data_IF_054893690808
#
_entry.id   IF_054893690808
#
_cell.length_a   1.000
_cell.length_b   1.000
_cell.length_c   1.000
_cell.angle_alpha   90.00
_cell.angle_beta   90.00
_cell.angle_gamma   90.00
#
_symmetry.space_group_name_H-M   'P 1'
#
loop_
_entity.id
_entity.type
_entity.pdbx_description
1 polymer ?
#
# COMPACT_ATOMS: atom_id res chain seq x y z
N UNK A 1 -0.10 -18.41 -15.05
CA UNK A 1 -1.38 -18.54 -13.85
C UNK A 1 -1.33 -17.23 -13.28
N UNK A 2 -2.54 -16.30 -13.57
CA UNK A 2 -2.79 -15.39 -13.11
C UNK A 2 -3.45 -15.95 -12.10
N UNK A 3 -2.94 -15.79 -10.60
CA UNK A 3 -3.87 -15.94 -9.67
C UNK A 3 -5.12 -15.23 -9.45
N UNK A 4 -6.19 -15.91 -8.84
CA UNK A 4 -7.68 -15.43 -9.36
C UNK A 4 -7.33 -13.76 -7.95
N UNK A 5 -7.11 -12.55 -8.45
CA UNK A 5 -6.55 -11.70 -7.63
C UNK A 5 -7.36 -10.90 -7.83
N UNK A 6 -8.46 -10.74 -8.30
CA UNK A 6 -8.99 -9.46 -8.51
C UNK A 6 -8.87 -8.57 -9.62
N UNK A 7 -7.62 -8.84 -10.61
CA UNK A 7 -6.86 -7.72 -10.59
C UNK A 7 -7.17 -8.46 -12.29
N UNK A 8 -6.86 -7.55 -13.73
CA UNK A 8 -6.97 -7.65 -14.98
C UNK A 8 -5.83 -7.53 -15.00
N UNK A 9 -5.34 -8.35 -16.69
CA UNK A 9 -3.99 -8.29 -16.54
C UNK A 9 -3.08 -7.60 -17.46
N UNK A 10 -4.19 -6.36 -17.55
CA UNK A 10 -3.63 -5.01 -17.88
C UNK A 10 -2.84 -3.83 -16.68
N UNK A 11 -3.50 -4.68 -15.65
CA UNK A 11 -2.96 -4.09 -14.11
C UNK A 11 -1.95 -4.57 -13.51
N UNK A 12 -1.67 -5.55 -14.43
CA UNK A 12 0.00 -6.22 -13.73
C UNK A 12 1.38 -5.73 -14.04
N UNK A 13 1.19 -4.75 -14.81
CA UNK A 13 2.10 -3.64 -15.12
C UNK A 13 2.26 -2.26 -13.99
N UNK A 14 1.08 -1.86 -13.51
CA UNK A 14 1.14 -1.24 -12.19
C UNK A 14 1.11 -1.70 -10.98
N UNK A 15 1.39 -3.65 -11.00
CA UNK A 15 1.81 -4.40 -10.04
C UNK A 15 3.50 -3.73 -9.81
N UNK A 16 3.89 -3.98 -11.31
CA UNK A 16 5.65 -3.99 -11.35
C UNK A 16 6.11 -2.36 -11.22
N UNK A 17 5.14 -1.81 -11.24
CA UNK A 17 5.23 -0.19 -11.39
C UNK A 17 5.58 0.26 -10.28
N UNK A 18 4.18 -0.06 -9.30
CA UNK A 18 4.52 -0.03 -7.61
C UNK A 18 5.15 -0.72 -6.76
N UNK A 19 5.50 -1.84 -7.19
CA UNK A 19 5.90 -2.32 -5.97
C UNK A 19 7.84 -2.19 -6.50
N UNK A 20 8.64 -1.53 -7.91
CA UNK A 20 9.40 -0.88 -8.19
C UNK A 20 10.07 -0.04 -7.18
N UNK A 21 11.22 0.09 -6.41
CA UNK A 21 11.51 1.07 -5.98
C UNK A 21 12.37 2.12 -6.80
N UNK A 22 12.46 1.98 -8.24
CA UNK A 22 12.89 3.21 -9.18
C UNK A 22 11.50 4.15 -9.55
N UNK A 23 10.43 3.89 -9.05
CA UNK A 23 9.47 5.38 -9.13
C UNK A 23 9.53 6.34 -7.74
N UNK A 24 10.49 7.37 -8.76
CA UNK A 24 10.60 8.43 -7.63
C UNK A 24 9.20 9.29 -8.14
N UNK A 25 8.75 10.31 -7.01
CA UNK A 25 7.66 10.97 -6.71
C UNK A 25 7.59 12.02 -8.03
N UNK A 26 8.52 12.65 -8.33
CA UNK A 26 8.77 13.58 -9.53
C UNK A 26 8.52 13.44 -10.79
N UNK A 27 9.12 12.07 -11.08
CA UNK A 27 8.50 11.39 -12.00
C UNK A 27 6.87 10.66 -12.23
N UNK A 28 6.76 10.34 -11.45
CA UNK A 28 5.01 10.10 -11.04
C UNK A 28 3.96 11.05 -10.87
N UNK A 29 4.29 12.24 -10.23
CA UNK A 29 3.44 13.40 -10.58
C UNK A 29 3.78 14.30 -12.12
N UNK A 30 4.76 14.09 -12.51
CA UNK A 30 4.70 14.36 -14.42
C UNK A 30 3.59 13.29 -15.18
N UNK A 31 3.60 11.95 -14.55
CA UNK A 31 3.17 11.11 -15.30
C UNK A 31 1.62 11.64 -15.29
N UNK A 32 1.44 11.61 -13.74
CA UNK A 32 -0.19 12.06 -13.20
C UNK A 32 -0.77 12.90 -14.19
N UNK A 33 0.29 14.02 -14.92
CA UNK A 33 -0.29 15.46 -15.12
C UNK A 33 -0.76 14.82 -16.64
N UNK A 34 -0.50 13.87 -17.56
CA UNK A 34 -0.70 13.58 -18.26
C UNK A 34 -1.87 12.69 -18.25
N UNK A 35 -2.28 11.80 -17.41
CA UNK A 35 -3.65 11.09 -17.13
C UNK A 35 -4.92 12.33 -17.45
N UNK A 36 -5.96 11.21 -18.61
CA UNK A 36 -6.99 11.91 -18.51
C UNK A 36 -7.90 11.47 -17.06
N UNK A 37 -9.55 12.41 -17.21
CA UNK A 37 -10.20 11.97 -16.14
C UNK A 37 -10.78 10.10 -15.92
N UNK A 38 -10.73 9.45 -17.26
CA UNK A 38 -11.30 8.03 -17.00
C UNK A 38 -9.55 6.79 -16.55
N UNK A 39 -8.44 7.74 -16.67
CA UNK A 39 -7.21 6.78 -17.04
C UNK A 39 -6.86 6.82 -15.23
N UNK A 40 -7.09 8.77 -14.91
CA UNK A 40 -7.08 8.83 -13.40
C UNK A 40 -8.18 8.38 -12.23
N UNK A 41 -9.92 7.98 -12.87
CA UNK A 41 -9.90 6.84 -11.60
C UNK A 41 -9.91 5.77 -11.91
N UNK A 42 -9.03 5.23 -13.59
CA UNK A 42 -9.30 3.62 -13.48
C UNK A 42 -7.71 3.50 -12.12
N UNK A 43 -6.94 4.40 -12.22
CA UNK A 43 -5.47 4.34 -11.10
C UNK A 43 -5.74 3.73 -9.81
N UNK A 44 -6.65 5.20 -9.40
CA UNK A 44 -7.53 5.08 -8.41
C UNK A 44 -8.21 3.91 -8.01
N UNK A 45 -9.14 3.53 -8.72
CA UNK A 45 -9.71 2.16 -8.39
C UNK A 45 -8.67 1.25 -8.52
N UNK A 46 -7.75 0.99 -8.74
CA UNK A 46 -6.50 0.13 -8.85
C UNK A 46 -6.03 0.28 -7.87
N UNK A 47 -5.60 1.34 -7.04
CA UNK A 47 -4.52 1.51 -5.87
C UNK A 47 -6.10 1.32 -4.57
N UNK A 48 -7.15 1.49 -4.97
CA UNK A 48 -8.51 0.75 -4.03
C UNK A 48 -8.45 -0.60 -3.97
N UNK A 49 -8.55 -1.42 -4.74
CA UNK A 49 -7.88 -2.71 -4.67
C UNK A 49 -7.16 -3.11 -3.81
N UNK A 50 -6.05 -2.29 -3.77
CA UNK A 50 -5.17 -2.76 -3.19
C UNK A 50 -4.99 -2.66 -1.75
N UNK A 51 -5.83 -1.00 -1.18
CA UNK A 51 -5.91 -1.34 -0.17
C UNK A 51 -6.97 -2.02 0.65
N UNK A 52 -8.03 -2.35 0.22
CA UNK A 52 -8.96 -3.59 0.50
C UNK A 52 -8.44 -4.98 0.49
N UNK A 53 -7.16 -4.93 -0.67
CA UNK A 53 -6.52 -6.39 0.16
C UNK A 53 -5.64 -6.24 1.10
N UNK A 54 -5.23 -5.45 1.06
CA UNK A 54 -4.62 -5.04 2.58
C UNK A 54 -5.20 -4.82 3.98
N UNK A 55 -6.74 -4.55 3.94
CA UNK A 55 -7.51 -4.47 4.79
C UNK A 55 -7.86 -6.17 5.11
N UNK A 56 -8.03 -7.20 4.13
CA UNK A 56 -8.49 -8.52 4.41
C UNK A 56 -7.24 -8.96 4.68
N UNK A 57 -5.93 -9.25 4.14
CA UNK A 57 -4.64 -9.79 4.01
C UNK A 57 -3.75 -8.69 4.60
N UNK A 58 -3.69 -8.45 5.75
CA UNK A 58 -2.51 -7.43 6.12
C UNK A 58 -1.18 -8.41 5.98
N UNK A 59 -1.07 -9.34 5.79
CA UNK A 59 0.43 -10.37 5.59
C UNK A 59 0.67 -10.12 4.44
N UNK A 60 -0.16 -9.32 3.47
CA UNK A 60 -0.07 -9.30 1.57
C UNK A 60 1.77 -8.89 1.88
N UNK A 61 2.81 -9.37 0.81
CA UNK A 61 4.02 -8.82 1.14
C UNK A 61 4.38 -9.77 -0.51
N UNK A 62 5.61 -8.73 -1.10
CA UNK A 62 6.51 -9.35 -2.20
C UNK A 62 6.91 -10.91 -1.18
N UNK A 63 6.67 -11.92 -2.50
CA UNK A 63 7.26 -13.26 -2.30
C UNK A 63 8.49 -13.93 -3.11
N UNK A 64 9.25 -13.51 -2.75
CA UNK A 64 10.96 -13.68 -3.29
C UNK A 64 10.99 -14.82 -3.29
N UNK A 65 10.73 -15.72 -2.46
CA UNK A 65 11.33 -17.52 -1.96
C UNK A 65 10.31 -18.06 -3.16
N UNK A 66 9.19 -17.76 -3.07
CA UNK A 66 7.58 -18.71 -4.11
C UNK A 66 8.52 -18.13 -5.93
N UNK A 67 8.76 -16.67 -5.92
CA UNK A 67 9.36 -16.38 -7.62
C UNK A 67 10.31 -17.13 -7.87
N UNK A 68 11.78 -17.18 -7.09
CA UNK A 68 12.49 -18.25 -7.42
C UNK A 68 12.81 -19.57 -7.30
N UNK A 69 11.62 -20.35 -6.04
CA UNK A 69 11.45 -21.68 -5.95
C UNK A 69 10.52 -22.23 -7.46
N UNK A 70 9.06 -21.54 -7.53
CA UNK A 70 8.53 -21.79 -8.25
C UNK A 70 8.21 -21.24 -9.41
N UNK A 71 8.90 -20.45 -9.97
CA UNK A 71 9.05 -19.84 -11.47
C UNK A 71 7.91 -18.54 -11.14
N UNK A 72 7.12 -18.28 -9.88
CA UNK A 72 5.89 -17.14 -9.47
C UNK A 72 6.47 -15.98 -10.03
N UNK A 73 6.96 -15.24 -10.94
CA UNK A 73 7.85 -14.03 -10.68
C UNK A 73 6.70 -12.84 -10.21
N UNK A 74 5.23 -12.71 -10.88
CA UNK A 74 4.27 -12.08 -10.15
C UNK A 74 4.08 -12.11 -8.68
N UNK A 75 4.81 -12.68 -8.12
CA UNK A 75 4.94 -12.83 -6.50
C UNK A 75 5.67 -11.88 -5.74
N UNK A 76 6.67 -11.03 -7.03
CA UNK A 76 7.42 -10.52 -6.82
C UNK A 76 7.37 -8.66 -6.80
N UNK A 77 5.82 -9.01 -7.84
CA UNK A 77 5.31 -7.44 -8.26
C UNK A 77 4.01 -7.17 -7.02
N UNK A 78 3.93 -7.70 -5.70
CA UNK A 78 3.14 -7.04 -4.54
C UNK A 78 3.37 -5.80 -4.33
N UNK A 79 3.05 -4.46 -4.67
CA UNK A 79 3.63 -3.28 -3.93
C UNK A 79 3.21 -3.09 -2.48
N UNK A 80 4.36 -2.79 -1.59
CA UNK A 80 3.61 -2.20 -0.15
C UNK A 80 2.78 -2.01 0.06
N UNK A 81 2.03 -1.78 1.36
CA UNK A 81 0.99 -1.58 1.71
C UNK A 81 1.66 0.41 2.00
N UNK A 82 2.93 0.48 2.73
CA UNK A 82 3.62 1.90 2.15
C UNK A 82 3.46 2.65 0.92
N UNK A 83 3.72 1.93 0.08
CA UNK A 83 4.02 2.38 -1.84
C UNK A 83 3.05 2.82 -2.10
N UNK A 84 1.53 1.61 -1.52
CA UNK A 84 0.40 2.20 -2.57
C UNK A 84 -0.80 3.18 -1.52
N UNK A 85 -0.18 3.76 -0.47
CA UNK A 85 -0.79 4.60 0.28
C UNK A 85 0.09 6.35 0.15
N UNK A 86 1.81 5.52 -0.14
CA UNK A 86 2.10 6.80 -0.63
C UNK A 86 2.03 7.79 -1.83
N UNK A 87 1.28 6.96 -2.89
CA UNK A 87 1.23 6.92 -4.65
C UNK A 87 -0.05 7.30 -4.31
N UNK A 88 -1.09 6.91 -3.72
CA UNK A 88 -2.38 7.38 -3.57
C UNK A 88 -2.38 9.33 -2.75
N UNK A 89 -1.56 9.12 -1.77
CA UNK A 89 -1.76 10.74 -1.17
C UNK A 89 -0.61 11.36 -2.46
N UNK A 90 -0.19 11.11 -2.99
CA UNK A 90 0.47 12.25 -4.70
C UNK A 90 -0.50 12.18 -5.44
N UNK A 91 -1.27 11.45 -5.72
CA UNK A 91 -2.48 11.40 -6.42
C UNK A 91 -3.57 12.31 -5.93
N UNK A 92 -3.83 12.44 -4.59
CA UNK A 92 -4.79 13.45 -3.85
C UNK A 92 -4.03 14.42 -4.01
N UNK A 93 -2.76 14.89 -3.87
CA UNK A 93 -2.21 15.88 -3.49
C UNK A 93 -2.26 16.87 -5.22
N UNK A 94 -2.01 16.51 -6.28
CA UNK A 94 -1.85 16.65 -7.57
C UNK A 94 -2.60 17.26 -8.36
N UNK A 95 -3.76 16.64 -8.02
CA UNK A 95 -5.43 16.48 -8.65
C UNK A 95 -6.42 16.94 -7.66
N UNK A 96 -6.45 17.45 -6.19
CA UNK A 96 -7.11 17.70 -5.08
C UNK A 96 -8.62 18.36 -6.45
N UNK A 97 -8.46 19.49 -6.86
CA UNK A 97 -9.52 19.93 -7.24
C UNK A 97 -10.12 19.79 -8.48
N UNK A 98 -9.33 18.32 -9.47
CA UNK A 98 -10.52 17.67 -9.91
C UNK A 98 -11.45 16.71 -9.39
N UNK A 99 -10.68 15.82 -8.45
CA UNK A 99 -11.28 14.62 -7.84
C UNK A 99 -12.52 15.52 -6.79
N UNK A 100 -12.45 16.76 -6.23
CA UNK A 100 -13.34 17.39 -5.33
C UNK A 100 -14.82 17.78 -6.32
N UNK A 101 -14.33 18.00 -7.53
CA UNK A 101 -15.71 18.99 -8.24
C UNK A 101 -15.89 17.49 -9.57
N UNK A 102 -15.72 16.33 -9.17
CA UNK A 102 -16.84 15.12 -10.60
C UNK A 102 -16.91 14.31 -9.01
N UNK A 103 -18.34 14.02 -9.11
CA UNK A 103 -19.04 12.94 -8.20
C UNK A 103 -18.83 11.88 -8.47
N UNK A 104 -18.43 11.13 -10.06
CA UNK A 104 -17.59 9.97 -9.93
C UNK A 104 -16.70 9.95 -9.22
N UNK A 105 -15.84 10.60 -8.69
CA UNK A 105 -14.44 10.47 -7.82
C UNK A 105 -14.40 10.60 -6.33
N UNK A 106 -15.59 11.34 -6.05
CA UNK A 106 -16.43 11.95 -5.08
C UNK A 106 -16.95 10.18 -4.36
N UNK A 107 -17.39 9.43 -5.12
CA UNK A 107 -18.21 8.24 -4.52
C UNK A 107 -17.10 6.96 -4.37
N UNK A 108 -15.82 7.14 -5.05
CA UNK A 108 -14.84 6.37 -4.84
C UNK A 108 -14.06 6.41 -4.17
N UNK A 109 -13.86 7.94 -3.74
CA UNK A 109 -12.74 8.73 -2.72
C UNK A 109 -13.41 8.22 -0.91
N UNK A 110 -15.05 7.99 -1.06
CA UNK A 110 -15.61 7.76 -0.32
C UNK A 110 -15.50 6.31 0.66
N UNK A 111 -15.28 5.66 -0.62
CA UNK A 111 -15.01 4.20 0.06
C UNK A 111 -13.60 3.70 0.27
N UNK A 112 -12.80 4.43 -0.48
CA UNK A 112 -11.14 4.53 -0.12
C UNK A 112 -11.32 4.88 1.33
N UNK A 113 -11.96 5.91 1.77
CA UNK A 113 -11.86 6.53 3.22
C UNK A 113 -12.30 5.93 4.42
N UNK A 114 -13.24 4.96 4.25
CA UNK A 114 -13.50 3.91 4.69
C UNK A 114 -12.27 2.60 5.42
N UNK A 115 -11.53 2.16 3.92
CA UNK A 115 -10.89 1.20 4.19
C UNK A 115 -9.47 1.96 4.48
N UNK A 116 -8.88 2.80 4.42
CA UNK A 116 -8.01 3.91 4.70
C UNK A 116 -8.41 4.26 6.64
N UNK A 117 -9.54 4.95 7.24
CA UNK A 117 -9.81 4.32 8.27
C UNK A 117 -9.33 3.19 9.15
N UNK A 118 -10.15 2.33 8.54
CA UNK A 118 -9.65 0.91 9.44
C UNK A 118 -8.65 0.58 9.17
N UNK A 119 -7.51 0.80 8.42
CA UNK A 119 -6.08 -0.01 8.23
C UNK A 119 -5.32 0.82 8.95
N UNK A 120 -5.80 2.73 8.75
CA UNK A 120 -4.96 3.14 9.43
C UNK A 120 -5.24 3.15 11.80
N UNK A 121 -6.63 2.38 11.76
CA UNK A 121 -6.86 1.67 13.03
C UNK A 121 -5.89 0.91 13.57
N UNK A 122 -5.84 -0.27 12.22
CA UNK A 122 -5.17 -0.93 12.85
C UNK A 122 -3.82 -0.95 12.99
N UNK A 123 -2.98 -0.34 12.21
CA UNK A 123 -1.40 0.54 12.05
C UNK A 123 -1.20 1.23 13.85
N UNK A 124 -2.54 1.70 14.27
CA UNK A 124 -2.08 2.46 15.72
C UNK A 124 -2.01 1.51 16.23
N UNK A 125 -3.26 0.17 16.53
CA UNK A 125 -3.24 -0.55 17.66
C UNK A 125 -1.79 -1.79 17.39
N UNK A 126 -1.02 -1.70 16.29
CA UNK A 126 -0.32 -2.86 16.02
C UNK A 126 1.17 -1.92 16.63
N UNK A 127 1.13 -0.26 16.84
CA UNK A 127 2.30 0.58 17.00
C UNK A 127 1.98 0.96 18.82
N UNK A 128 1.36 0.74 19.28
CA UNK A 128 0.87 0.90 20.58
C UNK A 128 1.79 -0.95 20.92
N UNK A 129 1.18 -2.42 20.21
CA UNK A 129 1.60 -3.36 20.50
C UNK A 129 3.31 -3.19 20.64
N UNK A 130 4.08 -2.79 19.71
CA UNK A 130 5.51 -2.23 19.51
C UNK A 130 5.80 -1.91 20.32
N UNK A 131 5.43 -0.77 20.99
CA UNK A 131 6.33 -0.01 22.00
C UNK A 131 5.97 -0.38 23.06
N UNK A 132 4.27 -1.09 23.81
CA UNK A 132 4.99 -2.42 24.87
C UNK A 132 5.96 -3.67 24.90
N UNK A 133 6.14 -3.91 23.45
CA UNK A 133 6.83 -4.86 23.22
C UNK A 133 8.33 -4.77 23.26
N UNK A 134 8.74 -3.28 23.06
CA UNK A 134 10.26 -2.51 23.39
C UNK A 134 10.03 -2.26 24.55
N UNK A 135 9.31 -1.54 25.45
CA UNK A 135 9.41 -1.19 26.76
C UNK A 135 9.69 -2.61 27.71
N UNK A 136 9.30 -4.28 26.89
CA UNK A 136 9.36 -5.17 28.08
C UNK A 136 10.87 -5.92 27.27
N UNK A 137 11.23 -5.69 26.59
CA UNK A 137 12.73 -6.07 26.21
C UNK A 137 13.84 -5.06 26.66
N UNK A 138 13.52 -3.54 26.95
CA UNK A 138 14.12 -3.06 27.54
C UNK A 138 14.27 -3.48 28.99
N UNK A 139 13.37 -4.07 29.91
CA UNK A 139 13.25 -4.16 31.01
C UNK A 139 13.88 -5.25 31.30
N UNK A 140 13.67 -6.41 30.49
CA UNK A 140 14.61 -7.81 30.56
C UNK A 140 15.72 -7.57 30.62
N UNK A 141 16.52 -6.73 29.62
CA UNK A 141 17.82 -6.39 29.48
C UNK A 141 18.19 -5.90 30.88
N UNK A 142 17.63 -4.49 31.00
CA UNK A 142 18.12 -3.80 32.47
C UNK A 142 17.89 -4.88 34.00
N UNK A 143 17.36 -5.64 33.78
CA UNK A 143 16.90 -6.56 34.80
C UNK A 143 18.13 -7.85 34.71
N UNK A 144 18.87 -8.07 33.28
CA UNK A 144 19.83 -9.16 33.61
C UNK A 144 20.71 -8.30 34.06
N UNK A 145 21.47 -7.15 33.56
CA UNK A 145 22.46 -6.32 34.69
C UNK A 145 22.38 -6.08 35.58
N UNK A 146 21.38 -5.97 36.04
CA UNK A 146 21.48 -6.10 37.62
C UNK A 146 21.66 -7.33 38.14
N UNK A 147 21.27 -8.53 37.95
CA UNK A 147 21.72 -9.02 38.22
C UNK A 147 23.21 -10.59 38.14
N UNK A 148 23.89 -9.63 37.37
CA UNK A 148 25.29 -9.81 36.89
C UNK A 148 26.31 -9.00 37.38
N UNK A 149 25.90 -7.99 38.19
CA UNK A 149 26.29 -7.05 38.86
C UNK A 149 26.44 -7.06 40.19
#
# INVERSE_FOLDING_TARGET
>A
MIAYDGFTSSELCLHYLFASSNLDQLTFSFCLSRLSGTEMLSLIKYLDKWLKKYEKFPQAAPCPRAAKKLGLEACDWVPELKSVVKYLGVVLDEHFSKLVLYTEFQDELRLIDGVVKSLACGARLCCSVADVVENLKAEVESNVFHLLS
#
